data_IF_189977736681
#
_entry.id   IF_189977736681
#
_cell.length_a   1.000
_cell.length_b   1.000
_cell.length_c   1.000
_cell.angle_alpha   90.00
_cell.angle_beta   90.00
_cell.angle_gamma   90.00
#
_symmetry.space_group_name_H-M   'P 1'
#
loop_
_entity.id
_entity.type
_entity.pdbx_description
1 polymer ?
#
# COMPACT_ATOMS: atom_id res chain seq x y z
N UNK A 1 -12.25 8.89 -1.60
CA UNK A 1 -12.07 8.10 -2.99
C UNK A 1 -12.87 8.66 -4.30
N UNK A 2 -12.06 8.39 -5.48
CA UNK A 2 -12.42 8.80 -6.76
C UNK A 2 -12.53 7.92 -7.74
N UNK A 3 -13.18 7.53 -8.97
CA UNK A 3 -13.35 6.82 -10.11
C UNK A 3 -12.40 7.32 -10.89
N UNK A 4 -11.43 6.69 -11.38
CA UNK A 4 -10.81 7.14 -12.77
C UNK A 4 -10.03 6.63 -13.90
N UNK A 5 -10.69 7.15 -14.82
CA UNK A 5 -10.07 6.70 -16.23
C UNK A 5 -8.93 7.23 -16.90
N UNK A 6 -8.13 6.66 -17.68
CA UNK A 6 -7.04 7.10 -18.30
C UNK A 6 -6.13 8.40 -17.38
N UNK A 7 -6.41 8.07 -15.78
CA UNK A 7 -5.49 8.56 -14.89
C UNK A 7 -3.58 8.24 -14.67
N UNK A 8 -3.07 8.55 -14.23
CA UNK A 8 -1.58 8.87 -13.99
C UNK A 8 -0.57 8.79 -13.02
N UNK A 9 -0.52 7.54 -12.39
CA UNK A 9 0.78 7.56 -10.93
C UNK A 9 2.08 7.14 -11.21
N UNK A 10 2.59 6.68 -10.24
CA UNK A 10 4.15 6.25 -9.95
C UNK A 10 3.87 5.05 -9.52
N UNK A 11 4.52 3.72 -9.66
CA UNK A 11 4.64 3.02 -8.68
C UNK A 11 6.45 2.76 -8.61
N UNK A 12 6.60 2.22 -7.10
CA UNK A 12 8.21 1.51 -7.24
C UNK A 12 7.91 0.28 -7.08
N UNK A 13 8.23 -0.90 -7.89
CA UNK A 13 8.49 -1.75 -7.94
C UNK A 13 9.93 -2.24 -6.89
N UNK A 14 10.02 -2.70 -5.94
CA UNK A 14 11.35 -3.15 -5.67
C UNK A 14 10.67 -4.52 -5.10
N UNK A 15 12.09 -5.66 -5.77
CA UNK A 15 12.11 -6.99 -5.41
C UNK A 15 12.49 -7.27 -3.71
N UNK A 16 11.53 -7.65 -3.17
CA UNK A 16 11.80 -8.38 -2.21
C UNK A 16 11.42 -9.65 -1.63
N UNK A 17 11.65 -10.30 -0.47
CA UNK A 17 11.08 -11.45 0.29
C UNK A 17 9.49 -11.68 -0.05
N UNK A 18 9.38 -10.23 0.26
CA UNK A 18 7.41 -9.70 -0.07
C UNK A 18 7.21 -9.43 -0.80
N UNK A 19 7.62 -9.13 -2.12
CA UNK A 19 7.22 -8.63 -3.45
C UNK A 19 8.18 -9.87 -4.75
N UNK A 20 7.55 -11.27 -4.56
CA UNK A 20 7.44 -12.04 -5.87
C UNK A 20 7.97 -11.50 -7.35
N UNK A 21 7.31 -10.32 -7.16
CA UNK A 21 7.02 -9.96 -8.52
C UNK A 21 8.38 -9.53 -9.45
N UNK A 22 8.71 -10.16 -10.65
CA UNK A 22 9.81 -9.40 -11.19
C UNK A 22 9.91 -7.96 -11.86
N UNK A 23 10.74 -7.62 -12.40
CA UNK A 23 10.64 -6.43 -12.89
C UNK A 23 9.12 -6.03 -13.91
N UNK A 24 8.58 -5.20 -14.03
CA UNK A 24 7.73 -5.03 -15.14
C UNK A 24 8.57 -4.53 -16.36
N UNK A 25 7.73 -5.05 -17.45
CA UNK A 25 7.95 -4.56 -18.85
C UNK A 25 7.04 -3.01 -19.31
N UNK A 26 6.88 -2.68 -20.20
CA UNK A 26 5.73 -1.66 -20.82
C UNK A 26 4.53 -2.61 -21.43
N UNK A 27 3.26 -2.06 -21.40
CA UNK A 27 2.54 -2.77 -21.68
C UNK A 27 1.95 -4.21 -20.55
N UNK A 28 2.73 -4.57 -19.39
CA UNK A 28 2.09 -5.95 -18.60
C UNK A 28 0.96 -4.72 -17.90
N UNK A 29 -0.32 -5.75 -17.37
CA UNK A 29 -0.96 -5.48 -16.70
C UNK A 29 -1.02 -5.86 -15.70
N UNK A 30 -1.63 -4.62 -14.12
CA UNK A 30 -1.83 -5.40 -13.09
C UNK A 30 -3.10 -5.51 -13.04
N UNK A 31 -4.00 -6.63 -12.32
CA UNK A 31 -4.85 -6.12 -12.19
C UNK A 31 -5.13 -6.60 -10.57
N UNK A 32 -5.85 -5.48 -9.46
CA UNK A 32 -5.92 -6.13 -8.45
C UNK A 32 -7.49 -6.40 -7.74
N UNK A 33 -8.03 -6.58 -8.67
CA UNK A 33 -9.85 -6.86 -8.08
C UNK A 33 -9.33 -8.31 -7.82
N UNK A 34 -8.79 -9.40 -7.91
CA UNK A 34 -8.73 -10.92 -7.81
C UNK A 34 -8.12 -11.16 -6.97
N UNK A 35 -7.10 -10.34 -6.07
CA UNK A 35 -6.07 -11.08 -5.41
C UNK A 35 -5.50 -10.28 -4.27
N UNK A 36 -5.43 -11.31 -3.33
CA UNK A 36 -4.85 -10.47 -2.02
C UNK A 36 -2.99 -9.75 -2.77
N UNK A 37 -2.39 -8.37 -2.44
CA UNK A 37 -1.27 -8.15 -2.67
C UNK A 37 -0.46 -8.73 -1.97
N UNK A 38 0.86 -8.86 -2.25
CA UNK A 38 1.81 -9.68 -1.83
C UNK A 38 2.09 -9.72 -0.18
N UNK A 39 1.74 -8.47 0.16
CA UNK A 39 2.10 -8.19 2.00
C UNK A 39 0.64 -9.16 2.48
N UNK A 40 -0.46 -9.14 2.34
CA UNK A 40 -1.37 -9.94 2.85
C UNK A 40 -1.22 -10.88 2.67
N UNK A 41 -0.85 -11.52 1.31
CA UNK A 41 -0.96 -12.94 0.68
C UNK A 41 0.32 -13.77 1.69
N UNK A 42 1.19 -13.43 1.91
CA UNK A 42 2.47 -13.46 3.05
C UNK A 42 1.60 -13.81 4.17
N UNK A 43 0.85 -13.55 4.78
CA UNK A 43 0.18 -13.93 6.17
C UNK A 43 -0.69 -15.31 5.64
N UNK A 44 -1.14 -15.14 5.05
CA UNK A 44 -2.35 -16.49 4.34
C UNK A 44 -1.60 -17.57 4.04
N UNK A 45 -0.33 -17.94 3.55
CA UNK A 45 0.32 -18.59 2.73
C UNK A 45 1.49 -18.77 2.89
N UNK A 46 2.18 -17.98 3.90
CA UNK A 46 3.43 -17.80 3.75
C UNK A 46 3.98 -18.74 5.22
N UNK A 47 4.74 -19.94 5.69
CA UNK A 47 5.11 -20.40 6.60
C UNK A 47 6.47 -19.44 6.80
N UNK A 48 5.93 -18.94 8.37
CA UNK A 48 7.33 -18.11 8.90
C UNK A 48 7.45 -18.81 10.08
N UNK A 49 9.09 -19.46 9.53
CA UNK A 49 10.09 -19.90 10.62
C UNK A 49 10.68 -18.90 10.69
N UNK A 50 9.95 -18.09 11.91
CA UNK A 50 10.40 -17.18 12.89
C UNK A 50 11.29 -17.95 14.16
N UNK A 51 12.87 -17.88 13.70
CA UNK A 51 13.14 -18.65 15.15
C UNK A 51 13.28 -17.44 16.76
N UNK A 52 12.87 -16.45 16.44
CA UNK A 52 13.11 -15.60 17.68
C UNK A 52 11.44 -14.50 17.98
N UNK A 53 11.34 -14.71 19.55
CA UNK A 53 10.38 -14.16 19.53
C UNK A 53 9.73 -12.95 18.98
N UNK A 54 11.08 -11.96 19.20
CA UNK A 54 10.47 -10.77 18.71
C UNK A 54 10.44 -10.19 17.03
N UNK A 55 10.52 -11.64 16.46
CA UNK A 55 10.44 -11.38 14.97
C UNK A 55 8.93 -11.91 14.45
N UNK A 56 8.74 -12.81 15.74
CA UNK A 56 7.10 -13.21 15.88
C UNK A 56 5.92 -11.88 16.54
N UNK A 57 6.98 -11.25 17.24
CA UNK A 57 5.99 -9.97 17.60
C UNK A 57 5.73 -9.00 17.02
N UNK A 58 7.19 -8.74 15.87
CA UNK A 58 6.91 -7.53 14.87
C UNK A 58 6.00 -7.73 13.94
N UNK A 59 5.87 -8.98 13.37
CA UNK A 59 5.29 -10.12 11.98
C UNK A 59 3.49 -9.64 12.37
N UNK A 60 3.68 -10.49 13.83
CA UNK A 60 2.40 -10.11 14.56
C UNK A 60 1.39 -8.76 14.55
N UNK A 61 2.40 -8.14 14.75
CA UNK A 61 2.32 -6.49 15.49
C UNK A 61 1.41 -6.23 13.88
N UNK A 62 2.44 -5.88 12.63
CA UNK A 62 2.57 -5.24 11.40
C UNK A 62 0.77 -6.49 10.74
N UNK A 63 0.34 -7.01 10.99
CA UNK A 63 -0.71 -7.95 10.41
C UNK A 63 -1.95 -7.11 11.39
N UNK A 64 -1.46 -7.19 12.75
CA UNK A 64 -2.89 -6.52 13.69
C UNK A 64 -3.05 -5.18 13.32
N UNK A 65 -2.12 -4.54 13.08
CA UNK A 65 -2.12 -3.25 12.92
C UNK A 65 -2.78 -2.75 11.69
N UNK A 66 -2.35 -3.52 10.55
CA UNK A 66 -3.06 -3.42 9.04
C UNK A 66 -5.08 -3.83 9.09
N UNK A 67 -5.12 -5.07 10.08
CA UNK A 67 -6.43 -5.75 10.33
C UNK A 67 -6.90 -4.71 10.76
N UNK A 68 -6.95 -3.66 12.19
CA UNK A 68 -7.26 -2.95 12.79
C UNK A 68 -8.01 -1.63 11.77
N UNK A 69 -6.54 -0.84 10.79
CA UNK A 69 -7.03 -0.37 9.51
C UNK A 69 -7.95 -0.67 8.98
N UNK A 70 -7.92 -2.00 8.17
CA UNK A 70 -8.77 -1.91 7.08
C UNK A 70 -10.37 -2.71 7.63
N UNK A 71 -10.27 -3.12 9.38
CA UNK A 71 -11.92 -3.10 9.90
C UNK A 71 -12.68 -1.67 10.30
N UNK A 72 -11.57 -0.65 10.17
CA UNK A 72 -11.99 0.93 10.33
C UNK A 72 -12.60 1.19 9.05
N UNK A 73 -11.66 0.94 7.93
CA UNK A 73 -11.93 1.25 6.61
C UNK A 73 -13.54 1.08 6.19
N UNK A 74 -13.56 -0.26 6.39
CA UNK A 74 -15.31 -1.02 5.90
C UNK A 74 -16.25 -0.32 6.95
N UNK A 75 -15.65 -0.30 8.46
CA UNK A 75 -16.95 0.28 8.90
C UNK A 75 -17.39 2.15 8.63
N UNK A 76 -16.39 2.83 7.99
CA UNK A 76 -16.35 4.40 7.50
C UNK A 76 -16.96 4.02 5.99
N UNK A 77 -16.29 3.08 4.82
CA UNK A 77 -16.99 3.19 3.66
C UNK A 77 -15.94 1.95 3.05
N UNK A 78 -16.61 0.98 2.69
CA UNK A 78 -16.91 -0.31 2.12
C UNK A 78 -16.05 -0.79 0.58
N UNK A 79 -16.47 0.78 0.18
CA UNK A 79 -16.16 1.28 -1.26
C UNK A 79 -15.16 1.57 -1.37
N UNK A 80 -13.94 1.95 -0.37
CA UNK A 80 -13.13 2.33 -0.45
C UNK A 80 -11.73 1.35 -0.58
N UNK A 81 -10.78 2.08 -1.64
CA UNK A 81 -9.80 0.85 -1.54
C UNK A 81 -9.34 -0.03 -0.92
N UNK A 82 -9.31 -1.45 -0.47
CA UNK A 82 -8.70 -1.61 0.80
C UNK A 82 -7.01 -2.02 0.43
N UNK A 83 -6.50 -1.87 1.72
CA UNK A 83 -5.26 -1.79 1.84
C UNK A 83 -4.61 -3.13 1.58
N UNK A 84 -5.24 -4.46 1.75
CA UNK A 84 -5.10 -5.78 1.53
C UNK A 84 -5.00 -6.20 0.11
N UNK A 85 -5.43 -5.57 -1.00
CA UNK A 85 -5.94 -5.78 -2.40
C UNK A 85 -5.74 -4.67 -3.15
N UNK A 86 -5.16 -3.53 -2.61
CA UNK A 86 -4.76 -1.94 -3.34
C UNK A 86 -3.19 -2.41 -3.87
N UNK A 87 -2.98 -1.68 -4.99
CA UNK A 87 -1.47 -1.15 -5.20
C UNK A 87 -1.16 0.19 -4.59
N UNK A 88 0.05 0.41 -4.04
CA UNK A 88 0.56 1.25 -3.32
C UNK A 88 1.44 2.52 -4.64
N UNK A 89 0.70 3.56 -5.10
CA UNK A 89 0.88 4.40 -5.79
C UNK A 89 1.72 5.32 -5.02
N UNK A 90 2.29 6.80 -6.09
CA UNK A 90 2.55 8.05 -5.83
C UNK A 90 2.59 9.10 -6.59
N UNK A 91 2.11 10.23 -6.62
CA UNK A 91 2.23 11.39 -7.69
C UNK A 91 3.94 11.61 -7.88
N UNK A 92 3.99 12.85 -8.45
CA UNK A 92 4.88 12.95 -8.55
C UNK A 92 5.66 13.95 -7.79
N UNK A 93 4.91 14.81 -7.22
CA UNK A 93 5.13 15.27 -5.90
C UNK A 93 6.05 14.89 -4.78
N UNK A 94 5.19 14.07 -4.56
CA UNK A 94 5.36 13.17 -3.42
C UNK A 94 6.31 11.66 -3.72
N UNK A 95 6.84 11.52 -5.00
CA UNK A 95 7.66 10.39 -5.37
C UNK A 95 9.46 9.98 -4.69
N UNK A 96 9.72 11.56 -4.51
CA UNK A 96 10.72 11.55 -4.08
C UNK A 96 11.28 11.44 -2.98
N UNK A 97 10.28 11.08 -1.87
CA UNK A 97 9.85 10.98 -0.27
C UNK A 97 9.75 9.21 -0.70
N UNK A 98 9.34 9.01 -1.27
CA UNK A 98 8.53 7.31 -0.85
C UNK A 98 10.11 6.10 -1.94
N UNK A 99 10.99 7.41 -2.66
CA UNK A 99 12.12 6.60 -3.21
C UNK A 99 13.34 6.04 -2.37
N UNK A 100 13.15 7.48 -1.46
CA UNK A 100 14.31 7.67 0.00
C UNK A 100 13.92 6.59 1.31
N UNK A 101 13.23 6.04 0.95
CA UNK A 101 12.66 4.82 1.60
C UNK A 101 13.51 3.79 1.42
N UNK A 102 13.40 3.28 0.03
CA UNK A 102 14.29 1.90 -0.42
C UNK A 102 16.09 2.36 -0.25
N UNK A 103 16.68 2.95 0.91
CA UNK A 103 18.05 3.22 0.58
C UNK A 103 18.98 1.95 0.58
N UNK A 104 19.90 1.54 -0.26
CA UNK A 104 20.51 0.69 -0.88
C UNK A 104 19.46 -0.80 -1.33
N UNK A 105 18.35 -0.59 -1.76
CA UNK A 105 17.28 -1.43 -2.32
C UNK A 105 17.43 -1.67 -3.79
N UNK A 106 17.33 -2.29 -4.50
CA UNK A 106 17.33 -2.07 -6.39
C UNK A 106 15.43 -1.98 -6.47
N UNK A 107 15.64 -1.09 -6.97
CA UNK A 107 13.89 -0.64 -7.44
C UNK A 107 13.69 0.04 -8.81
N UNK A 108 12.41 -0.23 -9.68
CA UNK A 108 12.14 0.08 -10.20
C UNK A 108 11.13 0.83 -10.31
N UNK A 109 11.44 1.95 -11.41
CA UNK A 109 10.08 2.92 -11.02
C UNK A 109 9.16 2.67 -12.18
N UNK A 110 7.67 2.30 -12.35
CA UNK A 110 6.93 2.61 -13.55
C UNK A 110 6.05 3.41 -13.45
N UNK A 111 5.57 4.22 -14.42
CA UNK A 111 4.36 4.95 -14.85
C UNK A 111 3.17 4.08 -15.12
N UNK A 112 1.86 4.81 -14.48
CA UNK A 112 0.71 3.61 -14.84
C UNK A 112 -0.33 4.36 -15.30
N UNK A 113 -0.67 4.19 -16.43
CA UNK A 113 -2.09 4.35 -16.97
C UNK A 113 -3.07 3.63 -15.80
N UNK A 114 -4.33 4.28 -15.13
CA UNK A 114 -5.23 3.64 -14.14
C UNK A 114 -6.30 3.68 -14.59
N UNK A 115 -7.12 2.61 -14.49
CA UNK A 115 -8.89 2.40 -14.71
C UNK A 115 -9.24 2.15 -13.74
N UNK A 116 -9.98 2.40 -12.53
CA UNK A 116 -10.85 1.39 -11.57
C UNK A 116 -10.89 3.19 -10.05
N UNK A 117 -10.38 2.42 -8.85
CA UNK A 117 -10.69 3.02 -7.68
C UNK A 117 -9.32 3.54 -7.39
N UNK A 118 -9.65 5.01 -6.81
CA UNK A 118 -8.08 5.62 -6.00
C UNK A 118 -8.90 6.24 -4.93
N UNK A 119 -7.56 6.06 -3.83
CA UNK A 119 -7.91 6.54 -2.61
C UNK A 119 -6.63 7.69 -1.87
N UNK A 120 -6.35 8.41 -1.63
CA UNK A 120 -5.16 9.63 -1.39
C UNK A 120 -5.52 9.56 0.39
N UNK A 121 -4.39 8.63 0.88
CA UNK A 121 -4.33 9.22 2.30
C UNK A 121 -2.83 9.70 2.62
N UNK A 122 -2.66 10.19 3.79
CA UNK A 122 -1.39 10.62 4.28
C UNK A 122 -1.22 9.48 5.44
N UNK A 123 0.28 8.67 4.89
CA UNK A 123 0.80 7.46 5.65
C UNK A 123 0.93 8.17 7.50
N UNK A 124 1.67 9.38 7.65
CA UNK A 124 1.76 9.54 9.04
C UNK A 124 0.62 9.27 9.99
N UNK A 125 -0.65 8.69 9.68
CA UNK A 125 -1.68 8.19 10.56
C UNK A 125 -1.42 7.10 10.68
N UNK A 126 -1.07 6.30 9.53
CA UNK A 126 -1.16 4.94 10.19
C UNK A 126 0.35 4.58 10.33
N UNK A 127 1.29 5.32 9.96
CA UNK A 127 3.03 5.11 10.72
C UNK A 127 2.66 5.11 11.92
N UNK A 128 2.57 3.96 12.72
CA UNK A 128 2.12 4.07 14.50
C UNK A 128 3.20 2.37 15.13
N UNK A 129 3.83 2.72 15.86
CA UNK A 129 4.55 1.93 16.59
C UNK A 129 3.73 1.11 17.73
N UNK A 130 3.90 -0.05 17.82
CA UNK A 130 3.61 -0.95 18.93
C UNK A 130 2.09 -0.26 19.91
N UNK A 131 1.09 -0.45 19.63
CA UNK A 131 0.20 0.97 20.39
C UNK A 131 -1.28 0.34 20.72
N UNK A 132 -1.74 0.89 21.73
CA UNK A 132 -3.40 -0.01 21.65
C UNK A 132 -3.95 0.14 20.55
N UNK A 133 -4.87 -0.98 19.79
CA UNK A 133 -5.85 -1.11 19.43
C UNK A 133 -6.70 0.21 18.77
N UNK A 134 -6.66 0.27 20.28
CA UNK A 134 -7.83 1.42 19.99
C UNK A 134 -7.68 2.68 19.32
N UNK A 135 -6.31 2.98 19.60
CA UNK A 135 -5.60 4.12 19.18
C UNK A 135 -5.02 4.22 17.73
N UNK A 136 -4.96 2.99 17.33
CA UNK A 136 -4.72 2.35 15.82
C UNK A 136 -5.94 2.88 15.08
N UNK A 137 -7.20 2.25 15.88
CA UNK A 137 -8.30 2.83 14.76
C UNK A 137 -8.50 4.02 14.79
N UNK A 138 -8.82 5.10 16.26
CA UNK A 138 -8.45 6.58 16.00
C UNK A 138 -7.68 7.13 15.04
N UNK A 139 -6.80 6.74 14.69
CA UNK A 139 -5.62 7.50 13.58
C UNK A 139 -6.31 6.86 12.22
N UNK A 140 -6.58 5.67 12.36
CA UNK A 140 -7.20 5.11 11.02
C UNK A 140 -8.44 5.66 10.60
N UNK A 141 -9.49 6.21 11.19
CA UNK A 141 -10.13 6.97 11.03
C UNK A 141 -9.78 8.31 10.34
N UNK A 142 -8.58 8.88 10.73
CA UNK A 142 -8.24 10.35 10.04
C UNK A 142 -7.77 9.70 8.55
N UNK A 143 -6.94 8.83 8.50
CA UNK A 143 -6.23 8.35 7.00
C UNK A 143 -7.96 7.99 6.44
N UNK A 144 -8.65 7.48 6.81
CA UNK A 144 -9.53 6.98 5.79
C UNK A 144 -10.68 8.33 5.77
N UNK A 145 -10.84 8.95 5.81
CA UNK A 145 -11.89 9.89 5.64
C UNK A 145 -11.00 11.04 4.94
N UNK A 146 -9.64 11.10 4.92
CA UNK A 146 -8.64 12.02 4.01
C UNK A 146 -7.94 13.18 5.05
N UNK A 147 -8.09 12.99 6.55
CA UNK A 147 -7.45 14.10 6.77
C UNK A 147 -5.68 13.90 6.71
N UNK A 148 -5.55 15.28 5.92
CA UNK A 148 -4.09 15.23 6.12
C UNK A 148 -3.64 16.00 7.08
N UNK A 149 -2.45 15.00 7.51
CA UNK A 149 -1.87 15.82 9.04
C UNK A 149 -0.74 16.80 8.83
N UNK A 150 0.35 16.24 7.71
CA UNK A 150 1.27 16.82 7.00
C UNK A 150 1.93 16.85 6.05
N UNK A 151 1.05 16.39 4.92
CA UNK A 151 1.01 16.14 3.63
C UNK A 151 2.53 15.92 2.86
N UNK A 152 3.35 15.24 3.30
CA UNK A 152 4.69 15.55 3.30
C UNK A 152 5.05 13.52 3.23
N UNK A 153 3.75 12.69 3.49
CA UNK A 153 3.43 11.08 3.04
C UNK A 153 2.87 10.66 2.72
N UNK A 154 2.19 11.23 1.48
CA UNK A 154 0.82 10.96 0.66
C UNK A 154 1.36 10.03 -0.21
N UNK A 155 0.52 8.63 0.17
CA UNK A 155 0.11 7.39 -0.61
C UNK A 155 -1.43 7.66 -1.22
N UNK A 156 -1.33 7.20 -2.54
CA UNK A 156 -2.32 6.57 -3.22
C UNK A 156 -2.75 4.81 -2.98
N UNK A 157 -3.89 4.39 -2.65
CA UNK A 157 -4.60 3.16 -3.14
C UNK A 157 -5.13 2.81 -4.14
N UNK A 158 -5.06 2.04 -4.89
CA UNK A 158 -5.26 1.74 -6.23
C UNK A 158 -6.24 0.19 -6.54
N UNK A 159 -7.50 0.44 -6.91
CA UNK A 159 -7.94 -0.74 -7.49
C UNK A 159 -8.68 -0.99 -8.36
N UNK A 160 -8.17 -1.55 -9.13
CA UNK A 160 -8.69 -1.78 -10.74
C UNK A 160 -7.80 -2.21 -11.49
N UNK A 161 -7.52 -1.86 -12.79
CA UNK A 161 -6.73 -2.37 -13.81
C UNK A 161 -5.77 -1.21 -14.36
N UNK A 162 -4.51 -1.32 -13.71
CA UNK A 162 -3.49 -0.36 -14.05
C UNK A 162 -2.48 -1.12 -15.17
N UNK A 163 -2.11 -0.43 -16.29
CA UNK A 163 -1.14 -0.76 -17.29
C UNK A 163 0.00 0.03 -17.55
N UNK A 164 1.70 -0.17 -17.36
CA UNK A 164 2.83 0.04 -17.23
C UNK A 164 3.32 0.76 -18.64
N UNK A 165 2.99 1.99 -18.44
CA UNK A 165 3.07 2.98 -19.70
C UNK A 165 4.61 3.41 -20.05
N UNK A 166 5.36 3.67 -18.92
CA UNK A 166 7.07 3.82 -19.35
C UNK A 166 7.73 3.33 -18.07
N UNK A 167 8.75 3.23 -18.53
CA UNK A 167 10.13 2.94 -17.14
C UNK A 167 10.69 4.31 -17.02
N UNK A 168 10.63 5.13 -15.55
CA UNK A 168 11.22 6.30 -15.32
C UNK A 168 12.86 5.85 -15.35
#
# INVERSE_FOLDING_TARGET
>A
MQYVEDHTLYHINCMSDFNLYSQFKIGDVIDTSRNYNPFRNNYEIGSTSLNYAEECAKTYWRFTKEFAIEQTRSQINEDLPSRWRSLWLSDKEHLDYWKSQFVNEEFQIVKLNLNGKIFLGDAHWIEIEPSPLLVVREKAINYWTGNIFRGGKMEYLFEGIAKVVSLV
#
